data_IF_526832007661
#
_entry.id   IF_526832007661
#
_cell.length_a   1.000
_cell.length_b   1.000
_cell.length_c   1.000
_cell.angle_alpha   90.00
_cell.angle_beta   90.00
_cell.angle_gamma   90.00
#
_symmetry.space_group_name_H-M   'P 1'
#
loop_
_entity.id
_entity.type
_entity.pdbx_description
1 polymer ?
#
# COMPACT_ATOMS: atom_id res chain seq x y z
N UNK A 1 -17.53 -19.53 6.98
CA UNK A 1 -17.89 -18.43 6.02
C UNK A 1 -17.30 -17.37 5.02
N UNK A 2 -17.37 -17.79 4.16
CA UNK A 2 -16.52 -16.62 3.20
C UNK A 2 -16.81 -15.07 3.72
N UNK A 3 -15.61 -14.68 4.28
CA UNK A 3 -15.48 -13.10 4.51
C UNK A 3 -15.76 -12.56 2.73
N UNK A 4 -16.51 -11.77 2.87
CA UNK A 4 -16.88 -10.83 1.72
C UNK A 4 -15.91 -9.98 2.15
N UNK A 5 -15.04 -9.87 1.00
CA UNK A 5 -14.16 -8.74 0.93
C UNK A 5 -14.90 -7.50 -0.13
N UNK A 6 -14.49 -6.28 0.64
CA UNK A 6 -14.73 -5.23 -0.02
C UNK A 6 -13.73 -4.62 -1.50
N UNK A 7 -13.66 -5.39 -2.75
CA UNK A 7 -12.83 -5.00 -3.77
C UNK A 7 -12.94 -4.16 -4.03
N UNK A 8 -14.28 -3.40 -4.08
CA UNK A 8 -14.19 -2.03 -5.16
C UNK A 8 -13.22 -0.73 -3.95
N UNK A 9 -13.58 -1.24 -2.49
CA UNK A 9 -13.33 -0.31 -1.71
C UNK A 9 -11.50 0.04 -1.57
N UNK A 10 -11.31 -1.48 -1.97
CA UNK A 10 -9.26 -2.07 -1.78
C UNK A 10 -8.96 -1.60 -2.76
N UNK A 11 -9.35 -2.24 -4.28
CA UNK A 11 -9.10 -1.34 -5.16
C UNK A 11 -8.79 0.09 -5.22
N UNK A 12 -9.87 0.78 -5.05
CA UNK A 12 -10.06 2.22 -5.17
C UNK A 12 -9.05 3.02 -4.18
N UNK A 13 -8.53 2.44 -3.15
CA UNK A 13 -7.77 3.20 -2.06
C UNK A 13 -6.31 2.59 -2.18
N UNK A 14 -6.53 1.30 -2.38
CA UNK A 14 -4.81 0.91 -2.28
C UNK A 14 -3.71 0.92 -3.40
N UNK A 15 -4.71 1.06 -4.74
CA UNK A 15 -4.08 1.07 -6.29
C UNK A 15 -3.36 2.81 -5.89
N UNK A 16 -4.36 3.91 -5.51
CA UNK A 16 -3.37 4.66 -6.05
C UNK A 16 -2.51 5.26 -4.51
N UNK A 17 -2.96 4.74 -3.61
CA UNK A 17 -1.49 4.63 -2.81
C UNK A 17 -0.11 4.04 -3.02
N UNK A 18 -0.67 3.02 -3.69
CA UNK A 18 0.76 1.92 -4.43
C UNK A 18 1.54 2.83 -5.45
N UNK A 19 0.26 3.68 -5.96
CA UNK A 19 1.23 4.14 -7.41
C UNK A 19 1.80 5.14 -6.37
N UNK A 20 1.73 6.45 -5.67
CA UNK A 20 2.76 7.11 -5.02
C UNK A 20 3.96 6.57 -4.20
N UNK A 21 3.64 5.43 -3.41
CA UNK A 21 4.55 4.46 -2.72
C UNK A 21 5.80 4.23 -3.87
N UNK A 22 4.97 3.35 -5.22
CA UNK A 22 5.64 3.31 -6.25
C UNK A 22 6.69 4.24 -6.84
N UNK A 23 6.25 5.40 -7.34
CA UNK A 23 6.90 6.88 -7.26
C UNK A 23 8.17 6.95 -6.43
N UNK A 24 7.40 7.17 -5.40
CA UNK A 24 8.15 7.65 -3.82
C UNK A 24 10.00 6.49 -3.94
N UNK A 25 9.72 5.00 -3.91
CA UNK A 25 10.92 4.35 -4.01
C UNK A 25 11.28 4.40 -5.17
N UNK A 26 10.78 4.78 -6.55
CA UNK A 26 11.54 4.99 -7.88
C UNK A 26 12.82 5.99 -7.80
N UNK A 27 12.01 7.05 -6.85
CA UNK A 27 12.63 8.71 -6.90
C UNK A 27 14.62 8.25 -6.08
N UNK A 28 15.44 8.78 -6.38
CA UNK A 28 16.71 9.13 -5.55
C UNK A 28 16.69 9.70 -4.34
N UNK A 29 15.41 9.28 -3.64
CA UNK A 29 15.59 9.94 -2.39
C UNK A 29 16.12 8.74 -1.18
N UNK A 30 16.43 9.68 -0.29
CA UNK A 30 17.67 8.69 1.00
C UNK A 30 16.51 7.87 1.54
N UNK A 31 16.48 6.47 1.79
CA UNK A 31 16.17 5.17 2.23
C UNK A 31 15.12 5.30 3.99
N UNK A 32 15.67 6.07 4.29
CA UNK A 32 14.60 6.24 5.80
C UNK A 32 13.81 7.10 5.14
N UNK A 33 13.52 7.99 4.24
CA UNK A 33 12.26 8.73 3.92
C UNK A 33 10.96 8.00 3.04
N UNK A 34 11.49 6.85 2.02
CA UNK A 34 11.14 6.07 1.85
C UNK A 34 10.24 5.23 2.75
N UNK A 35 11.02 4.75 3.59
CA UNK A 35 10.29 4.06 5.00
C UNK A 35 9.09 4.79 5.59
N UNK A 36 9.31 6.21 5.85
CA UNK A 36 8.70 6.97 6.52
C UNK A 36 7.46 7.11 5.34
N UNK A 37 7.45 7.09 3.71
CA UNK A 37 6.32 7.33 3.48
C UNK A 37 5.45 6.19 3.23
N UNK A 38 6.34 5.27 3.26
CA UNK A 38 5.61 3.51 3.18
C UNK A 38 4.80 3.54 4.40
N UNK A 39 5.32 3.53 5.55
CA UNK A 39 4.82 3.79 7.10
C UNK A 39 3.05 4.87 7.04
N UNK A 40 3.37 5.85 6.86
CA UNK A 40 2.52 7.23 6.15
C UNK A 40 1.24 6.38 5.32
N UNK A 41 1.63 6.13 4.17
CA UNK A 41 0.87 4.62 2.87
C UNK A 41 -0.07 4.31 3.25
N UNK A 42 0.58 3.18 4.47
CA UNK A 42 0.21 2.09 4.69
C UNK A 42 -0.90 2.85 6.25
N UNK A 43 -0.71 3.39 6.72
CA UNK A 43 -1.21 3.86 7.99
C UNK A 43 -2.41 4.22 7.47
N UNK A 44 -2.56 4.92 6.18
CA UNK A 44 -3.63 6.12 5.36
C UNK A 44 -4.99 5.18 4.86
N UNK A 45 -4.13 3.91 4.18
CA UNK A 45 -4.64 3.24 3.09
C UNK A 45 -5.84 2.60 4.74
N UNK A 46 -4.93 1.74 5.31
CA UNK A 46 -5.71 1.04 6.92
C UNK A 46 -6.37 2.35 7.37
N UNK A 47 -6.62 3.32 8.11
CA UNK A 47 -7.35 4.62 8.18
C UNK A 47 -8.56 4.54 7.15
N UNK A 48 -8.43 4.78 6.07
CA UNK A 48 -9.46 5.46 4.76
C UNK A 48 -10.40 3.76 4.92
N UNK A 49 -9.59 2.73 4.49
CA UNK A 49 -10.28 1.66 4.30
C UNK A 49 -11.06 1.42 5.49
N UNK A 50 -10.86 1.39 7.08
CA UNK A 50 -11.38 1.26 8.28
C UNK A 50 -13.02 1.97 8.65
N UNK A 51 -12.69 3.57 7.83
CA UNK A 51 -13.76 4.18 7.69
C UNK A 51 -14.88 3.60 6.77
N UNK A 52 -14.59 3.01 5.91
CA UNK A 52 -15.72 2.68 4.57
C UNK A 52 -16.21 1.53 4.94
N UNK A 53 -15.25 0.96 5.61
CA UNK A 53 -15.32 -0.95 5.85
C UNK A 53 -14.76 -1.46 7.17
N UNK A 54 -15.59 -1.08 8.01
CA UNK A 54 -15.15 -1.88 9.68
C UNK A 54 -14.58 -2.95 9.62
N UNK A 55 -14.51 -4.18 8.39
CA UNK A 55 -14.39 -5.16 8.45
C UNK A 55 -12.60 -5.64 8.03
N UNK A 56 -12.09 -6.26 9.20
CA UNK A 56 -10.66 -6.35 9.87
C UNK A 56 -9.78 -7.14 8.60
N UNK A 57 -10.64 -7.93 7.78
CA UNK A 57 -9.83 -8.45 6.92
C UNK A 57 -9.85 -7.55 5.58
N UNK A 58 -10.54 -7.03 5.05
CA UNK A 58 -10.96 -5.77 4.21
C UNK A 58 -9.32 -4.77 4.39
N UNK A 59 -9.52 -4.24 5.18
CA UNK A 59 -8.70 -3.24 6.05
C UNK A 59 -6.80 -4.05 5.83
N UNK A 60 -6.79 -4.88 6.74
CA UNK A 60 -5.61 -6.21 6.12
C UNK A 60 -4.99 -6.53 4.64
N UNK A 61 -5.89 -6.41 3.81
CA UNK A 61 -5.54 -7.12 2.94
C UNK A 61 -5.11 -5.41 1.30
N UNK A 62 -6.31 -4.37 1.84
CA UNK A 62 -5.46 -3.11 1.47
C UNK A 62 -4.07 -2.56 1.83
N UNK A 63 -3.68 -2.98 2.95
CA UNK A 63 -2.27 -2.56 3.30
C UNK A 63 -1.31 -3.44 2.98
N UNK A 64 -1.94 -4.79 3.03
CA UNK A 64 -0.95 -5.81 2.47
C UNK A 64 -0.60 -6.03 1.00
N UNK A 65 -1.73 -4.97 0.50
CA UNK A 65 -1.40 -4.99 -1.36
C UNK A 65 -0.25 -3.67 -1.72
N UNK A 66 -0.27 -2.64 -0.67
CA UNK A 66 -0.15 -1.27 -0.69
C UNK A 66 1.73 -2.00 -0.15
N UNK A 67 1.80 -2.39 0.80
CA UNK A 67 3.37 -3.30 0.88
C UNK A 67 3.64 -4.39 -0.18
N UNK A 68 3.20 -4.80 -0.56
CA UNK A 68 3.39 -5.97 -1.70
C UNK A 68 3.99 -5.17 -2.90
N UNK A 69 2.95 -3.66 -3.64
CA UNK A 69 3.55 -2.77 -4.43
C UNK A 69 4.75 -2.13 -4.39
N UNK A 70 5.04 -1.95 -2.93
CA UNK A 70 6.48 -0.96 -2.73
C UNK A 70 7.60 -1.88 -1.93
N UNK A 71 7.33 -3.06 -1.78
CA UNK A 71 8.53 -3.89 -2.17
C UNK A 71 8.79 -4.85 -3.60
N UNK A 72 7.61 -4.74 -4.31
CA UNK A 72 7.98 -5.36 -5.24
C UNK A 72 8.68 -4.36 -6.42
N UNK A 73 8.59 -2.59 -5.85
CA UNK A 73 8.78 -1.94 -7.08
C UNK A 73 10.71 -1.64 -6.42
N UNK A 74 11.11 -2.10 -4.87
CA UNK A 74 12.26 -2.10 -4.40
C UNK A 74 13.05 -3.14 -5.22
N UNK A 75 12.81 -4.12 -5.16
CA UNK A 75 13.04 -5.44 -5.87
C UNK A 75 13.90 -5.22 -7.17
N UNK A 76 12.82 -4.35 -8.00
CA UNK A 76 12.95 -4.40 -9.28
C UNK A 76 13.72 -3.11 -9.51
N UNK A 77 14.19 -2.00 -8.88
CA UNK A 77 14.66 -0.95 -8.82
C UNK A 77 16.22 -1.43 -8.25
N UNK A 78 16.40 -2.55 -7.33
CA UNK A 78 17.55 -3.10 -6.77
C UNK A 78 18.11 -4.08 -7.89
N UNK A 79 17.20 -4.93 -8.89
CA UNK A 79 17.44 -5.87 -10.48
C UNK A 79 17.66 -5.06 -11.67
N UNK A 80 17.43 -3.68 -12.01
CA UNK A 80 17.81 -3.37 -13.24
C UNK A 80 18.95 -2.55 -12.60
N UNK A 81 19.86 -1.73 -11.41
CA UNK A 81 20.81 -1.15 -11.18
C UNK A 81 21.69 -2.11 -10.88
#
# INVERSE_FOLDING_TARGET
MEEEYNWGIILKIAIPISLVEAYVFYTNINDVWKWLSLIAGLSLAGFIVYIKDRKRSTIFTAVGIVFLAALIVRFLKNFIL
#
